data_IF_889656140393
#
_entry.id   IF_889656140393
#
_cell.length_a   1.000
_cell.length_b   1.000
_cell.length_c   1.000
_cell.angle_alpha   90.00
_cell.angle_beta   90.00
_cell.angle_gamma   90.00
#
_symmetry.space_group_name_H-M   'P 1'
#
loop_
_entity.id
_entity.type
_entity.pdbx_description
1 polymer ?
#
# COMPACT_ATOMS: atom_id res chain seq x y z
N UNK A 1 -20.62 -13.19 -12.05
CA UNK A 1 -20.31 -11.91 -12.72
C UNK A 1 -19.84 -11.88 -13.99
N UNK A 2 -18.67 -12.49 -13.73
CA UNK A 2 -17.58 -12.82 -15.35
C UNK A 2 -18.41 -12.41 -16.48
N UNK A 3 -19.43 -13.42 -16.30
CA UNK A 3 -20.68 -13.92 -18.01
C UNK A 3 -21.15 -12.56 -18.48
N UNK A 4 -21.42 -12.15 -17.35
CA UNK A 4 -22.13 -11.14 -17.52
C UNK A 4 -21.80 -9.26 -17.83
N UNK A 5 -20.49 -9.44 -17.39
CA UNK A 5 -19.72 -8.38 -17.75
C UNK A 5 -18.81 -8.38 -18.71
N UNK A 6 -18.78 -9.95 -19.49
CA UNK A 6 -18.14 -10.19 -20.47
C UNK A 6 -19.26 -9.73 -21.57
N UNK A 7 -20.32 -10.23 -21.52
CA UNK A 7 -20.99 -9.81 -22.46
C UNK A 7 -21.90 -8.11 -22.75
N UNK A 8 -21.78 -7.64 -21.33
CA UNK A 8 -21.99 -6.14 -21.50
C UNK A 8 -20.74 -5.16 -22.49
N UNK A 9 -19.39 -5.85 -21.86
CA UNK A 9 -18.41 -5.52 -22.75
C UNK A 9 -18.41 -5.88 -24.21
N UNK A 10 -19.00 -7.00 -25.13
CA UNK A 10 -18.68 -7.16 -26.08
C UNK A 10 -20.09 -6.66 -26.83
N UNK A 11 -21.44 -6.44 -25.64
CA UNK A 11 -21.92 -5.32 -26.73
C UNK A 11 -21.43 -3.62 -26.98
N UNK A 12 -21.05 -3.31 -25.94
CA UNK A 12 -20.97 -1.39 -26.05
C UNK A 12 -19.01 -2.09 -26.86
N UNK A 13 -18.30 -3.07 -27.06
CA UNK A 13 -17.30 -2.77 -28.38
C UNK A 13 -18.33 -2.91 -29.75
N UNK A 14 -18.95 -4.04 -29.56
CA UNK A 14 -19.82 -4.22 -31.26
C UNK A 14 -20.55 -2.64 -31.61
N UNK A 15 -21.35 -2.15 -30.37
CA UNK A 15 -21.16 -0.84 -31.02
C UNK A 15 -20.80 0.34 -31.37
N UNK A 16 -19.47 0.34 -31.09
CA UNK A 16 -18.30 1.06 -31.41
C UNK A 16 -17.44 0.92 -32.43
N UNK A 17 -17.37 -0.33 -32.43
CA UNK A 17 -17.10 -1.07 -33.82
C UNK A 17 -17.89 -0.76 -34.76
N UNK A 18 -19.11 -1.02 -34.80
CA UNK A 18 -20.39 -0.03 -36.01
C UNK A 18 -20.04 1.19 -36.29
N UNK A 19 -20.03 1.81 -34.98
CA UNK A 19 -19.92 3.65 -35.44
C UNK A 19 -17.95 3.47 -35.85
N UNK A 20 -17.12 3.38 -35.54
CA UNK A 20 -16.02 3.77 -35.58
C UNK A 20 -14.98 3.02 -36.29
N UNK A 21 -15.26 1.65 -36.62
CA UNK A 21 -14.57 0.49 -37.23
C UNK A 21 -13.14 0.21 -35.99
N UNK A 22 -12.77 -0.85 -35.94
CA UNK A 22 -11.70 -2.11 -35.31
C UNK A 22 -10.98 -1.38 -34.87
N UNK A 23 -10.18 -0.51 -35.70
CA UNK A 23 -8.80 0.46 -34.67
C UNK A 23 -9.52 1.46 -33.90
N UNK A 24 -10.70 1.68 -34.37
CA UNK A 24 -10.89 3.53 -33.29
C UNK A 24 -11.44 2.29 -31.98
N UNK A 25 -11.98 1.46 -31.68
CA UNK A 25 -12.28 0.92 -30.83
C UNK A 25 -10.87 0.47 -29.86
N UNK A 26 -10.06 -0.15 -30.84
CA UNK A 26 -8.60 -0.34 -30.11
C UNK A 26 -7.91 0.52 -29.57
N UNK A 27 -7.84 1.42 -30.15
CA UNK A 27 -7.13 3.11 -29.73
C UNK A 27 -7.69 3.53 -28.56
N UNK A 28 -9.41 3.03 -28.16
CA UNK A 28 -10.22 3.79 -26.98
C UNK A 28 -9.43 2.65 -26.17
N UNK A 29 -9.77 1.35 -26.32
CA UNK A 29 -9.03 0.52 -25.13
C UNK A 29 -7.93 0.69 -24.98
N UNK A 30 -7.07 1.15 -25.60
CA UNK A 30 -5.40 1.03 -24.88
C UNK A 30 -5.55 2.59 -24.28
N UNK A 31 -6.05 3.93 -25.19
CA UNK A 31 -5.80 5.14 -24.80
C UNK A 31 -6.26 5.25 -23.29
N UNK A 32 -7.77 4.31 -22.70
CA UNK A 32 -8.97 4.27 -21.70
C UNK A 32 -8.61 3.52 -20.80
N UNK A 33 -8.26 2.20 -21.22
CA UNK A 33 -8.64 1.25 -20.46
C UNK A 33 -8.57 0.95 -18.66
N UNK A 34 -7.78 1.74 -17.97
CA UNK A 34 -7.99 2.40 -16.59
C UNK A 34 -9.09 3.08 -16.29
N UNK A 35 -9.15 3.90 -16.95
CA UNK A 35 -10.47 4.58 -16.72
C UNK A 35 -12.10 4.08 -17.03
N UNK A 36 -12.08 3.14 -17.61
CA UNK A 36 -13.00 2.29 -18.28
C UNK A 36 -13.29 0.87 -17.29
N UNK A 37 -11.88 0.66 -16.94
CA UNK A 37 -11.85 -0.27 -15.62
C UNK A 37 -12.44 -0.08 -14.27
N UNK A 38 -11.76 1.01 -14.31
CA UNK A 38 -12.35 1.85 -12.67
C UNK A 38 -13.74 2.30 -12.48
N UNK A 39 -14.14 2.82 -14.18
CA UNK A 39 -15.88 2.84 -13.77
C UNK A 39 -16.87 2.07 -13.99
N UNK A 40 -16.23 0.65 -15.11
CA UNK A 40 -16.63 -0.44 -14.45
C UNK A 40 -16.76 -1.07 -13.09
N UNK A 41 -16.01 -1.03 -12.79
CA UNK A 41 -16.00 -1.24 -10.95
C UNK A 41 -16.28 -0.79 -10.20
N UNK A 42 -16.62 0.89 -10.60
CA UNK A 42 -17.37 1.90 -9.30
C UNK A 42 -19.12 1.08 -10.17
N UNK A 43 -19.29 1.10 -11.06
CA UNK A 43 -20.96 1.13 -11.23
C UNK A 43 -21.33 -0.72 -10.69
N UNK A 44 -20.37 -1.36 -10.67
CA UNK A 44 -20.40 -2.52 -10.33
C UNK A 44 -20.73 -2.52 -9.00
N UNK A 45 -19.85 -2.13 -8.03
CA UNK A 45 -19.91 -1.89 -6.52
C UNK A 45 -21.10 -1.08 -6.43
N UNK A 46 -21.85 -0.17 -7.29
CA UNK A 46 -23.20 0.60 -6.59
C UNK A 46 -23.73 -0.08 -6.88
N UNK A 47 -24.26 -1.05 -7.79
CA UNK A 47 -25.07 -2.07 -8.34
C UNK A 47 -24.99 -3.66 -7.50
N UNK A 48 -23.94 -3.59 -7.10
CA UNK A 48 -23.78 -5.24 -6.32
C UNK A 48 -24.23 -4.91 -4.82
N UNK A 49 -25.38 -5.89 -4.49
CA UNK A 49 -25.81 -5.88 -3.36
C UNK A 49 -26.12 -7.86 -2.73
N UNK A 50 -25.60 -8.34 -1.85
CA UNK A 50 -26.14 -9.38 -1.38
C UNK A 50 -27.43 -9.72 -0.52
N UNK A 51 -28.08 -9.83 -0.99
CA UNK A 51 -29.02 -10.52 -0.43
C UNK A 51 -29.04 -11.36 0.69
N UNK A 52 -28.82 -11.32 2.18
CA UNK A 52 -28.37 -12.01 3.40
C UNK A 52 -26.95 -12.31 3.05
N UNK A 53 -25.47 -12.03 2.41
CA UNK A 53 -24.24 -12.17 2.47
C UNK A 53 -23.70 -11.19 2.78
N UNK A 54 -22.69 -11.41 3.51
CA UNK A 54 -21.27 -10.56 4.28
C UNK A 54 -20.66 -10.76 3.09
N UNK A 55 -20.02 -9.75 2.47
CA UNK A 55 -18.70 -10.20 1.42
C UNK A 55 -17.97 -10.53 1.97
N UNK A 56 -16.66 -11.54 1.91
CA UNK A 56 -15.75 -12.22 2.61
C UNK A 56 -14.63 -11.82 1.31
N UNK A 57 -13.77 -11.81 1.85
CA UNK A 57 -12.08 -11.45 1.18
C UNK A 57 -11.69 -12.33 1.62
N UNK A 58 -10.99 -13.34 0.34
CA UNK A 58 -10.11 -13.89 0.84
C UNK A 58 -9.17 -14.11 -0.66
N UNK A 59 -7.59 -14.87 -0.45
CA UNK A 59 -6.80 -15.04 -0.95
C UNK A 59 -6.98 -16.08 -1.66
N UNK A 60 -6.70 -15.50 -3.23
CA UNK A 60 -7.47 -16.62 -4.27
C UNK A 60 -6.08 -16.71 -4.45
N UNK A 61 -4.95 -16.60 -4.61
CA UNK A 61 -3.19 -17.35 -4.87
C UNK A 61 -2.62 -15.75 -4.46
N UNK A 62 -1.33 -16.50 -4.19
CA UNK A 62 -0.10 -15.46 -4.28
C UNK A 62 0.87 -15.63 -5.69
N UNK A 63 1.69 -14.65 -5.77
CA UNK A 63 2.98 -14.88 -6.68
C UNK A 63 4.16 -13.90 -6.11
N UNK A 64 5.02 -14.44 -6.55
CA UNK A 64 6.76 -13.44 -6.38
C UNK A 64 6.19 -12.47 -6.99
N UNK A 65 6.51 -11.49 -6.71
CA UNK A 65 6.89 -9.95 -6.95
C UNK A 65 8.10 -9.78 -7.25
N UNK A 66 8.49 -9.62 -8.32
CA UNK A 66 10.06 -8.50 -8.01
C UNK A 66 9.75 -7.08 -7.76
N UNK A 67 10.29 -6.57 -6.66
CA UNK A 67 10.44 -5.16 -5.93
C UNK A 67 11.11 -4.32 -7.32
N UNK A 68 10.85 -3.73 -7.22
CA UNK A 68 11.62 -2.47 -8.30
C UNK A 68 11.35 -1.21 -7.38
N UNK A 69 12.69 -0.55 -7.22
CA UNK A 69 13.25 1.21 -6.86
C UNK A 69 13.54 2.18 -8.12
N UNK A 70 12.92 2.66 -8.27
CA UNK A 70 13.20 4.11 -9.27
C UNK A 70 12.72 5.27 -8.47
N UNK A 71 13.81 6.04 -8.01
CA UNK A 71 13.67 7.61 -7.53
C UNK A 71 14.56 8.50 -8.21
N UNK A 72 13.58 9.75 -8.91
CA UNK A 72 14.06 10.95 -9.02
C UNK A 72 14.75 11.89 -7.65
N UNK A 73 16.11 12.19 -7.27
CA UNK A 73 16.12 12.91 -6.12
C UNK A 73 17.34 13.90 -6.81
N UNK A 74 17.69 15.11 -6.18
CA UNK A 74 18.11 15.87 -6.46
C UNK A 74 19.67 16.35 -5.29
N UNK A 75 19.48 15.19 -4.68
CA UNK A 75 20.61 15.15 -3.41
C UNK A 75 20.32 13.83 -2.94
N UNK A 76 21.80 13.50 -2.31
CA UNK A 76 21.69 11.84 -1.16
C UNK A 76 22.76 12.37 -0.20
N UNK A 77 21.69 11.44 0.85
CA UNK A 77 22.56 11.49 1.96
C UNK A 77 22.78 10.09 3.20
N UNK A 78 23.27 10.38 3.92
CA UNK A 78 23.34 8.87 4.90
C UNK A 78 22.37 8.78 5.59
N UNK A 79 21.21 7.63 6.04
CA UNK A 79 20.03 7.59 6.57
C UNK A 79 19.87 8.46 7.99
N UNK A 80 21.43 8.37 8.57
CA UNK A 80 21.58 8.90 9.97
C UNK A 80 22.28 10.18 9.77
N UNK A 81 22.63 10.99 8.55
CA UNK A 81 22.72 12.50 9.09
C UNK A 81 21.44 13.35 8.27
N UNK A 82 21.81 13.97 9.62
CA UNK A 82 20.82 15.82 9.29
C UNK A 82 21.42 16.74 8.53
N UNK A 83 22.55 16.08 7.78
CA UNK A 83 23.09 17.46 6.80
C UNK A 83 22.53 17.00 4.97
N UNK A 84 21.56 17.70 4.71
CA UNK A 84 21.07 18.22 3.48
C UNK A 84 20.59 19.18 3.09
N UNK A 85 20.54 20.20 2.18
CA UNK A 85 20.27 21.15 1.75
C UNK A 85 18.71 21.18 1.24
N UNK A 86 18.54 20.31 0.49
CA UNK A 86 17.15 19.88 -0.24
C UNK A 86 15.76 19.70 0.79
N UNK A 87 14.48 19.60 0.26
CA UNK A 87 13.58 18.86 1.19
C UNK A 87 13.73 17.65 1.13
N UNK A 88 13.06 17.44 2.17
CA UNK A 88 13.34 15.95 2.68
C UNK A 88 13.11 14.77 1.12
N UNK A 89 11.78 15.18 0.57
CA UNK A 89 11.36 14.60 -0.56
C UNK A 89 11.89 14.33 -1.72
N UNK A 90 13.00 15.58 -1.79
CA UNK A 90 13.96 15.44 -3.06
C UNK A 90 15.33 14.42 -2.65
N UNK A 91 15.52 14.08 -1.20
CA UNK A 91 16.58 13.13 -0.36
C UNK A 91 16.49 12.10 -1.23
N UNK A 92 17.41 11.30 -1.39
CA UNK A 92 17.64 9.71 -1.48
C UNK A 92 18.66 9.44 -0.28
N UNK A 93 17.76 8.66 0.46
CA UNK A 93 18.98 8.27 1.55
C UNK A 93 19.25 6.95 1.74
N UNK A 94 20.69 6.57 1.84
CA UNK A 94 21.68 5.30 1.51
C UNK A 94 22.13 5.16 2.71
N UNK A 95 22.96 4.04 2.95
CA UNK A 95 23.43 2.77 4.28
C UNK A 95 22.62 2.42 4.78
N UNK A 96 21.77 2.10 4.16
CA UNK A 96 20.25 1.14 4.68
C UNK A 96 21.11 -0.46 4.53
N UNK A 97 21.06 -0.78 5.60
CA UNK A 97 21.45 -2.59 5.54
C UNK A 97 20.15 -3.23 6.41
N UNK A 98 18.97 -3.15 7.17
CA UNK A 98 17.94 -4.04 7.14
C UNK A 98 16.81 -3.50 6.53
N UNK A 99 16.83 -2.75 5.40
CA UNK A 99 15.88 -2.52 4.20
C UNK A 99 15.77 -3.52 3.26
N UNK A 100 15.15 -4.20 2.77
CA UNK A 100 14.87 -4.92 1.59
C UNK A 100 15.25 -4.53 0.78
N UNK A 101 16.01 -2.71 0.45
CA UNK A 101 17.02 -2.09 -0.21
C UNK A 101 17.93 -1.39 0.37
N UNK A 102 18.84 -0.87 -0.39
CA UNK A 102 20.07 -0.25 0.47
C UNK A 102 19.95 1.52 0.15
N UNK A 103 18.61 2.03 -0.34
CA UNK A 103 18.05 3.29 -0.49
C UNK A 103 16.56 3.08 -0.03
N UNK A 104 16.77 4.20 0.45
CA UNK A 104 15.00 4.74 0.56
C UNK A 104 14.44 6.59 0.18
N UNK A 105 13.22 6.71 -0.44
CA UNK A 105 12.84 8.25 0.02
C UNK A 105 11.95 8.38 1.00
N UNK A 106 11.67 9.68 1.71
CA UNK A 106 10.85 9.48 2.77
C UNK A 106 9.91 10.77 2.49
N UNK A 107 8.98 10.97 2.60
CA UNK A 107 8.01 12.30 2.30
C UNK A 107 7.62 13.06 3.37
N UNK A 108 8.01 12.30 4.73
CA UNK A 108 7.88 13.88 5.88
C UNK A 108 9.45 12.70 6.98
N UNK A 109 9.83 13.72 7.92
CA UNK A 109 10.23 13.89 8.57
C UNK A 109 10.43 12.41 9.74
N UNK A 110 9.27 12.32 10.21
CA UNK A 110 8.63 11.20 11.11
C UNK A 110 8.42 9.93 10.46
N UNK A 111 8.80 10.08 9.26
CA UNK A 111 8.88 8.60 8.55
C UNK A 111 10.80 8.29 8.52
N UNK A 112 11.10 9.58 8.09
CA UNK A 112 12.74 9.23 8.03
C UNK A 112 12.84 8.79 9.65
N UNK A 113 12.63 9.43 10.71
CA UNK A 113 12.96 8.97 12.28
C UNK A 113 12.40 7.30 12.56
N UNK A 114 11.51 6.96 11.77
CA UNK A 114 10.94 5.78 12.08
C UNK A 114 11.96 4.63 10.98
N UNK A 115 12.76 5.32 10.11
CA UNK A 115 13.27 4.28 9.03
C UNK A 115 14.54 4.17 9.79
N UNK A 116 14.94 5.08 10.89
CA UNK A 116 16.20 4.90 11.67
C UNK A 116 15.93 4.02 12.91
N UNK A 117 15.16 4.35 13.63
CA UNK A 117 14.46 3.45 14.55
C UNK A 117 14.79 1.85 14.09
N UNK A 118 13.74 1.53 12.86
CA UNK A 118 13.81 0.14 12.45
C UNK A 118 15.05 -0.39 11.86
N UNK A 119 16.18 0.57 11.38
CA UNK A 119 17.42 0.52 10.89
C UNK A 119 18.30 0.22 12.45
N UNK A 120 18.20 0.23 13.66
CA UNK A 120 19.09 0.38 15.09
C UNK A 120 18.13 -0.42 15.73
N UNK A 121 17.12 -1.05 15.46
CA UNK A 121 16.19 -2.18 16.42
C UNK A 121 16.96 -3.57 16.03
N UNK A 122 18.38 -4.01 16.29
CA UNK A 122 18.41 -5.38 15.33
C UNK A 122 17.94 -6.24 16.22
N UNK A 123 16.94 -6.60 17.48
CA UNK A 123 16.73 -7.68 18.38
C UNK A 123 15.68 -8.17 17.64
N UNK A 124 14.51 -6.92 17.62
CA UNK A 124 13.15 -7.28 17.34
C UNK A 124 12.96 -7.34 15.39
N UNK A 125 13.82 -6.40 14.82
CA UNK A 125 13.38 -6.22 13.43
C UNK A 125 14.16 -6.71 12.37
N UNK A 126 13.82 -7.71 11.82
CA UNK A 126 14.49 -8.25 11.17
C UNK A 126 15.15 -7.96 9.62
N UNK A 127 13.50 -7.18 8.89
CA UNK A 127 13.98 -6.55 7.58
C UNK A 127 13.00 -5.35 7.58
N UNK A 128 12.86 -4.39 6.47
CA UNK A 128 11.42 -3.36 6.29
C UNK A 128 11.65 -3.33 5.22
N UNK A 129 10.55 -2.53 4.62
CA UNK A 129 10.08 -2.28 3.07
C UNK A 129 9.86 -0.64 3.01
N UNK A 130 10.27 0.06 2.81
CA UNK A 130 9.59 1.47 2.31
C UNK A 130 9.24 1.04 0.71
N UNK A 131 7.95 0.64 0.68
CA UNK A 131 7.44 0.60 -0.73
C UNK A 131 7.85 1.72 -1.94
N UNK A 132 8.08 1.54 -2.65
CA UNK A 132 8.15 2.40 -3.80
C UNK A 132 7.01 2.55 -4.81
N UNK A 133 6.50 4.15 -5.33
CA UNK A 133 4.92 4.06 -5.56
C UNK A 133 4.95 3.43 -6.40
N UNK A 134 2.94 2.78 -6.70
CA UNK A 134 2.75 1.55 -7.30
C UNK A 134 3.47 0.06 -7.05
N UNK A 135 4.17 -0.20 -6.51
CA UNK A 135 4.67 -1.48 -6.07
C UNK A 135 4.12 -2.48 -4.88
N UNK A 136 3.47 -1.70 -3.45
CA UNK A 136 2.41 -1.99 -2.82
C UNK A 136 1.02 -1.51 -2.50
N UNK A 137 -0.10 -1.96 -3.49
CA UNK A 137 -1.02 -1.99 -3.97
C UNK A 137 -1.92 -2.23 -3.22
N UNK A 138 -2.97 -1.47 -1.92
CA UNK A 138 -3.91 -1.99 -1.07
C UNK A 138 -5.73 -1.16 -1.92
N UNK A 139 -6.45 -1.86 -2.87
CA UNK A 139 -6.77 -1.52 -3.49
C UNK A 139 -8.36 -0.90 -2.13
N UNK A 140 -9.40 0.49 -2.39
CA UNK A 140 -10.43 0.30 -1.07
C UNK A 140 -11.37 1.63 -2.04
N UNK A 141 -11.91 2.15 -1.35
CA UNK A 141 -12.95 3.11 -1.68
C UNK A 141 -13.13 3.29 -3.56
N UNK A 142 -13.70 2.24 -4.09
CA UNK A 142 -14.31 2.00 -5.58
C UNK A 142 -12.58 2.32 -6.43
N UNK A 143 -11.90 1.68 -6.64
CA UNK A 143 -10.53 1.76 -7.41
C UNK A 143 -9.33 2.52 -6.92
N UNK A 144 -9.64 3.50 -5.62
CA UNK A 144 -8.34 3.94 -5.25
C UNK A 144 -7.01 3.17 -4.64
N UNK A 145 -5.79 2.90 -4.97
CA UNK A 145 -4.68 2.67 -4.20
C UNK A 145 -4.60 3.35 -3.21
N UNK A 146 -4.49 2.42 -1.66
CA UNK A 146 -3.64 2.59 -0.85
C UNK A 146 -2.22 2.16 -0.72
N UNK A 147 -1.01 3.08 -0.68
CA UNK A 147 0.21 2.40 -0.24
C UNK A 147 0.76 2.62 0.98
N UNK A 148 1.15 1.98 1.85
CA UNK A 148 1.47 2.11 3.25
C UNK A 148 2.93 2.24 3.17
N UNK A 149 3.59 3.22 4.36
CA UNK A 149 4.39 4.10 4.58
C UNK A 149 5.74 3.03 4.58
N UNK A 150 5.53 1.86 5.57
CA UNK A 150 6.10 0.78 5.39
C UNK A 150 5.78 -0.68 5.69
N UNK A 151 6.47 -1.92 5.33
CA UNK A 151 6.01 -3.30 5.76
C UNK A 151 7.61 -3.37 6.39
N UNK A 152 6.93 -3.70 8.03
CA UNK A 152 8.05 -3.65 9.12
C UNK A 152 7.98 -5.72 9.11
N UNK A 153 9.05 -6.52 9.16
CA UNK A 153 9.19 -8.29 9.51
C UNK A 153 9.76 -7.95 10.34
N UNK A 154 9.07 -8.97 11.64
CA UNK A 154 9.71 -9.03 12.83
C UNK A 154 9.31 -10.83 13.19
N UNK A 155 10.20 -11.45 14.26
CA UNK A 155 10.05 -13.31 14.18
C UNK A 155 8.52 -13.11 13.66
N UNK A 156 7.81 -12.85 14.51
CA UNK A 156 6.44 -13.95 14.48
C UNK A 156 5.31 -13.04 13.54
N UNK A 157 6.04 -11.59 13.34
CA UNK A 157 4.77 -10.38 12.52
C UNK A 157 5.42 -9.66 11.36
N UNK A 158 4.52 -9.62 10.93
CA UNK A 158 4.27 -8.36 9.62
C UNK A 158 3.66 -7.48 9.95
N UNK A 159 4.29 -6.33 9.81
CA UNK A 159 3.33 -4.90 10.06
C UNK A 159 3.12 -3.97 8.76
N UNK A 160 1.97 -3.45 8.83
CA UNK A 160 1.61 -2.81 7.67
C UNK A 160 1.61 -1.41 8.06
N UNK A 161 2.41 -0.73 8.31
CA UNK A 161 2.51 0.56 8.83
C UNK A 161 2.47 1.84 8.27
N UNK A 162 1.89 2.71 8.74
CA UNK A 162 1.29 3.91 9.05
C UNK A 162 1.72 5.15 9.53
N UNK A 163 2.05 5.95 9.15
CA UNK A 163 2.68 7.39 9.99
C UNK A 163 1.43 8.77 9.56
N UNK A 164 1.12 9.32 10.55
CA UNK A 164 0.34 10.12 9.66
C UNK A 164 -0.02 11.44 11.11
N UNK A 165 -0.33 12.44 10.53
CA UNK A 165 -0.28 13.72 11.03
C UNK A 165 -2.06 14.09 11.87
N UNK A 166 -1.31 14.25 13.07
CA UNK A 166 -2.81 14.29 14.14
C UNK A 166 -3.55 15.19 13.42
N UNK A 167 -3.31 16.20 12.45
CA UNK A 167 -4.23 16.97 11.53
C UNK A 167 -5.37 16.42 10.74
N UNK A 168 -4.65 14.73 10.17
CA UNK A 168 -5.70 14.03 9.54
C UNK A 168 -5.84 12.82 10.20
N UNK A 169 -5.77 13.06 11.24
CA UNK A 169 -6.49 11.54 11.82
C UNK A 169 -7.87 10.94 11.90
N UNK A 170 -8.49 12.35 11.70
CA UNK A 170 -10.20 12.36 11.85
C UNK A 170 -10.66 12.65 9.76
N UNK A 171 -9.70 12.52 9.16
CA UNK A 171 -9.98 12.61 7.93
C UNK A 171 -10.42 11.68 6.93
N UNK A 172 -11.74 11.24 6.98
CA UNK A 172 -12.72 10.47 6.05
C UNK A 172 -11.99 9.39 5.25
N UNK A 173 -11.06 9.90 4.24
CA UNK A 173 -9.87 8.85 3.48
C UNK A 173 -8.81 8.30 4.43
N UNK A 174 -8.25 9.09 5.18
CA UNK A 174 -7.69 8.15 6.31
C UNK A 174 -8.00 7.09 6.94
N UNK A 175 -9.31 7.16 7.07
CA UNK A 175 -10.49 6.25 8.21
C UNK A 175 -10.12 5.14 7.31
N UNK A 176 -10.93 5.99 6.16
CA UNK A 176 -10.72 4.37 4.73
C UNK A 176 -9.85 3.79 5.14
N UNK A 177 -8.71 4.05 4.31
CA UNK A 177 -7.20 3.51 4.50
C UNK A 177 -6.91 3.01 5.45
N UNK A 178 -7.23 3.37 6.42
CA UNK A 178 -6.72 2.59 8.14
C UNK A 178 -7.51 1.31 8.26
N UNK A 179 -8.91 1.59 7.81
CA UNK A 179 -9.74 0.63 7.61
C UNK A 179 -9.13 -0.93 6.86
N UNK A 180 -9.39 -0.52 5.72
CA UNK A 180 -9.00 -1.01 4.18
C UNK A 180 -7.33 -1.89 4.88
N UNK A 181 -6.54 -0.92 5.77
CA UNK A 181 -5.21 -1.72 6.17
C UNK A 181 -5.80 -2.38 7.19
N UNK A 182 -6.28 -2.36 8.30
CA UNK A 182 -6.58 -3.89 8.97
C UNK A 182 -7.54 -4.86 8.35
N UNK A 183 -8.80 -4.71 7.28
CA UNK A 183 -9.19 -5.65 6.63
C UNK A 183 -7.85 -6.54 5.65
N UNK A 184 -6.87 -5.84 5.40
CA UNK A 184 -5.93 -6.49 4.95
C UNK A 184 -5.23 -7.19 5.41
N UNK A 185 -4.53 -6.90 6.58
CA UNK A 185 -4.16 -7.64 7.47
C UNK A 185 -4.96 -9.44 8.46
N UNK A 186 -5.88 -8.59 8.34
CA UNK A 186 -6.45 -9.57 8.71
C UNK A 186 -7.24 -11.05 7.75
N UNK A 187 -7.26 -10.45 6.30
CA UNK A 187 -7.31 -11.86 5.25
C UNK A 187 -6.13 -11.88 4.95
N UNK A 188 -4.61 -11.28 5.26
CA UNK A 188 -3.42 -11.87 4.82
C UNK A 188 -2.90 -12.90 6.46
N UNK A 189 -3.46 -12.22 7.25
CA UNK A 189 -3.35 -13.60 8.62
C UNK A 189 -3.95 -14.72 8.32
N UNK A 190 -5.21 -14.80 8.00
CA UNK A 190 -6.22 -15.81 7.99
C UNK A 190 -5.60 -16.84 7.01
N UNK A 191 -5.22 -16.54 5.79
CA UNK A 191 -4.35 -17.24 4.95
C UNK A 191 -3.05 -17.74 4.95
N UNK A 192 -2.43 -16.30 6.17
CA UNK A 192 -0.61 -16.95 6.72
C UNK A 192 -0.72 -18.33 7.63
N UNK A 193 -2.13 -18.04 8.56
CA UNK A 193 -2.17 -19.29 9.78
C UNK A 193 -2.09 -20.51 8.77
N UNK A 194 -3.09 -20.60 7.74
CA UNK A 194 -3.16 -21.76 6.95
C UNK A 194 -2.20 -21.96 6.33
N UNK A 195 -0.87 -21.50 5.77
CA UNK A 195 -0.20 -21.71 4.70
C UNK A 195 0.97 -21.72 5.35
N UNK A 196 1.32 -21.50 6.94
CA UNK A 196 2.59 -21.44 7.48
C UNK A 196 3.47 -20.38 7.26
N UNK A 197 2.62 -19.11 7.66
CA UNK A 197 3.65 -17.72 7.00
C UNK A 197 3.01 -17.03 8.51
N UNK A 198 4.07 -16.14 8.61
CA UNK A 198 3.45 -15.34 9.67
C UNK A 198 2.67 -14.31 9.89
N UNK A 199 1.51 -13.97 10.60
CA UNK A 199 0.46 -12.91 11.08
C UNK A 199 1.09 -11.72 10.32
N UNK A 200 0.09 -11.15 10.05
CA UNK A 200 -0.31 -9.66 10.03
C UNK A 200 -0.46 -8.70 10.61
N UNK A 201 -0.39 -7.30 10.75
CA UNK A 201 -1.23 -6.36 11.96
C UNK A 201 -0.80 -5.07 11.11
N UNK A 202 -1.63 -4.26 11.27
CA UNK A 202 -1.94 -2.71 11.35
C UNK A 202 -1.11 -2.10 12.04
N UNK A 203 -0.43 -1.02 12.15
CA UNK A 203 0.10 -0.01 12.64
C UNK A 203 0.02 1.21 12.44
N UNK A 204 -0.86 2.49 13.07
CA UNK A 204 -1.06 3.38 12.45
C UNK A 204 -0.59 4.48 13.99
N UNK A 205 0.40 4.85 13.30
CA UNK A 205 1.41 5.65 14.65
C UNK A 205 0.78 7.19 14.32
N UNK A 206 0.56 8.13 15.10
CA UNK A 206 0.31 9.27 15.27
C UNK A 206 1.87 10.05 15.09
N UNK A 207 2.05 11.17 13.66
CA UNK A 207 3.97 11.51 14.06
C UNK A 207 4.65 11.85 14.86
N UNK A 208 3.64 12.48 15.53
CA UNK A 208 4.27 13.01 17.04
C UNK A 208 4.51 12.22 17.78
N UNK A 209 4.28 10.77 17.44
CA UNK A 209 4.89 9.60 18.43
C UNK A 209 5.88 9.38 18.46
N UNK A 210 6.66 9.31 17.20
CA UNK A 210 7.64 8.95 16.34
C UNK A 210 8.95 9.81 17.16
N UNK A 211 9.60 9.09 17.84
CA UNK A 211 10.63 10.21 18.43
C UNK A 211 12.03 9.50 18.48
N UNK A 212 12.83 10.42 18.72
CA UNK A 212 14.30 9.58 18.01
C UNK A 212 14.51 8.50 18.95
N UNK A 213 14.17 8.49 20.27
CA UNK A 213 14.23 7.08 21.07
C UNK A 213 13.33 6.25 21.74
N UNK A 214 12.72 6.52 20.34
CA UNK A 214 11.24 5.50 20.55
C UNK A 214 11.70 3.73 20.13
N UNK A 215 10.97 3.01 20.64
CA UNK A 215 11.22 1.55 20.29
C UNK A 215 10.00 1.13 19.23
N UNK A 216 10.60 0.28 18.29
CA UNK A 216 9.86 0.40 17.26
C UNK A 216 8.46 -0.81 17.97
N UNK A 217 9.13 -2.20 18.85
CA UNK A 217 8.07 -2.61 19.73
C UNK A 217 7.02 -1.82 20.46
N UNK A 218 7.98 -0.67 21.41
CA UNK A 218 6.81 0.12 22.00
C UNK A 218 5.75 0.23 21.22
N UNK A 219 6.11 0.51 19.99
CA UNK A 219 5.22 1.56 18.85
C UNK A 219 4.22 0.62 18.35
N UNK A 220 4.75 -0.52 18.29
CA UNK A 220 3.88 -1.83 17.56
C UNK A 220 2.54 -2.41 19.27
N UNK A 221 2.88 -1.93 20.02
CA UNK A 221 2.67 -2.91 21.23
C UNK A 221 1.44 -1.32 21.60
N UNK A 222 1.78 -0.23 21.27
CA UNK A 222 0.81 0.79 21.73
C UNK A 222 -0.53 0.98 20.84
N UNK A 223 0.16 1.02 19.19
CA UNK A 223 -0.48 1.46 18.12
C UNK A 223 -1.31 0.57 17.15
N UNK A 224 -0.74 -0.66 17.67
CA UNK A 224 -1.21 -2.35 17.05
C UNK A 224 -2.51 -2.62 16.86
N UNK A 225 -3.19 -2.26 15.61
CA UNK A 225 -4.52 -2.61 15.46
C UNK A 225 -4.49 -4.19 15.44
N UNK A 226 -5.38 -4.98 15.54
CA UNK A 226 -5.88 -6.76 14.92
C UNK A 226 -6.65 -6.23 14.77
#
# INVERSE_FOLDING_TARGET
CSKLLFKLITQVCDQYETRYGTNGMQNIIMMYKRDIGKKIYSQMLQHFYCENGFLQEEVVGTRKCNLRQSYRYSERANLFSDEYTGNIQSVLFEGIKRGVFSTAKFDSRPELLLARILETESADVQNWLRPAPQEFNITYNHGHNYEPDFVVETEETIYLVEVKGEDKLNDPDVIAKKKRGIQYCEVASRWGKANGYKQWRYLFIPSKQVLPNSSFMQLAKRFGEM
#
